data_IF_978572059129
#
_entry.id   IF_978572059129
#
_cell.length_a   1.000
_cell.length_b   1.000
_cell.length_c   1.000
_cell.angle_alpha   90.00
_cell.angle_beta   90.00
_cell.angle_gamma   90.00
#
_symmetry.space_group_name_H-M   'P 1'
#
loop_
_entity.id
_entity.type
_entity.pdbx_description
1 polymer ?
#
# COMPACT_ATOMS: atom_id res chain seq x y z
N UNK A 1 -8.65 -4.94 -8.08
CA UNK A 1 -7.14 -5.66 -7.70
C UNK A 1 -6.74 -5.84 -6.06
N UNK A 2 -6.08 -6.66 -5.55
CA UNK A 2 -5.39 -6.59 -4.12
C UNK A 2 -4.05 -6.26 -4.26
N UNK A 3 -3.77 -5.19 -3.04
CA UNK A 3 -2.25 -4.71 -2.52
C UNK A 3 -1.54 -5.16 -1.45
N UNK A 4 -1.17 -6.62 -1.19
CA UNK A 4 -0.34 -6.55 -0.35
C UNK A 4 1.00 -5.65 0.44
N UNK A 5 0.80 -4.91 1.55
CA UNK A 5 1.45 -3.83 2.31
C UNK A 5 2.30 -4.93 2.91
N UNK A 6 3.70 -4.95 2.95
CA UNK A 6 3.89 -5.82 3.83
C UNK A 6 5.71 -5.08 4.43
N UNK A 7 6.09 -5.51 5.23
CA UNK A 7 7.40 -4.72 6.13
C UNK A 7 8.76 -6.19 6.08
N UNK A 8 9.36 -5.69 6.27
CA UNK A 8 10.78 -6.46 6.29
C UNK A 8 10.95 -6.32 7.91
N UNK A 9 11.05 -5.48 8.29
CA UNK A 9 10.77 -4.98 9.58
C UNK A 9 9.87 -4.59 10.38
N UNK A 10 9.81 -4.54 11.26
CA UNK A 10 9.00 -3.08 12.40
C UNK A 10 7.54 -2.89 12.05
N UNK A 11 6.50 -4.10 11.78
CA UNK A 11 6.84 -5.87 12.15
C UNK A 11 7.67 -6.56 11.09
N UNK A 12 7.83 -7.70 11.23
CA UNK A 12 8.64 -8.34 10.15
C UNK A 12 7.24 -9.67 9.30
N UNK A 13 6.83 -9.14 8.14
CA UNK A 13 6.02 -10.09 7.36
C UNK A 13 6.84 -11.55 6.73
N UNK A 14 6.20 -12.48 7.47
CA UNK A 14 7.09 -13.76 6.68
C UNK A 14 6.82 -13.66 5.24
N UNK A 15 7.29 -14.80 4.59
CA UNK A 15 7.49 -14.74 3.61
C UNK A 15 5.99 -16.10 3.28
N UNK A 16 5.73 -16.68 4.29
CA UNK A 16 5.27 -17.99 4.29
C UNK A 16 3.14 -16.97 4.30
N UNK A 17 3.53 -15.87 4.67
CA UNK A 17 2.22 -15.00 4.72
C UNK A 17 2.07 -14.53 3.44
N UNK A 18 2.75 -13.99 3.04
CA UNK A 18 2.80 -13.13 1.24
C UNK A 18 2.50 -14.53 0.63
N UNK A 19 2.51 -15.72 0.34
CA UNK A 19 2.84 -16.71 -0.49
C UNK A 19 1.36 -17.18 -0.31
N UNK A 20 0.38 -16.95 0.67
CA UNK A 20 -0.66 -17.90 1.59
C UNK A 20 -1.70 -16.12 1.06
N UNK A 21 -1.09 -15.00 0.86
CA UNK A 21 -2.11 -14.24 0.57
C UNK A 21 -2.21 -14.22 -1.35
N UNK A 22 -1.02 -14.36 -2.00
CA UNK A 22 -0.84 -14.40 -3.68
C UNK A 22 -2.00 -16.17 -3.75
N UNK A 23 -1.66 -17.11 -3.19
CA UNK A 23 -2.31 -18.00 -3.72
C UNK A 23 -4.01 -18.00 -3.51
N UNK A 24 -4.10 -16.93 -2.27
CA UNK A 24 -5.41 -16.83 -2.40
C UNK A 24 -5.97 -16.15 -3.44
N UNK A 25 -5.26 -15.05 -3.69
CA UNK A 25 -5.45 -13.91 -5.18
C UNK A 25 -5.47 -14.86 -6.15
N UNK A 26 -4.85 -15.84 -6.33
CA UNK A 26 -4.95 -16.43 -7.99
C UNK A 26 -6.35 -17.57 -7.87
N UNK A 27 -6.70 -18.53 -6.85
CA UNK A 27 -7.69 -18.96 -6.53
C UNK A 27 -8.85 -17.95 -6.85
N UNK A 28 -9.18 -17.23 -6.33
CA UNK A 28 -10.18 -16.41 -6.90
C UNK A 28 -9.80 -15.40 -8.17
N UNK A 29 -8.97 -15.44 -9.03
CA UNK A 29 -8.25 -15.00 -10.26
C UNK A 29 -8.18 -13.39 -9.83
N UNK A 30 -7.84 -12.99 -9.13
CA UNK A 30 -7.74 -10.88 -8.43
C UNK A 30 -6.52 -10.81 -8.65
N UNK A 31 -6.22 -10.06 -9.42
CA UNK A 31 -5.07 -9.33 -9.97
C UNK A 31 -4.11 -9.43 -8.58
N UNK A 32 -3.01 -9.24 -7.78
CA UNK A 32 -2.22 -8.97 -6.92
C UNK A 32 -0.89 -8.14 -7.28
N UNK A 33 -0.38 -7.23 -5.99
CA UNK A 33 1.31 -6.45 -6.69
C UNK A 33 1.00 -6.82 -4.70
N UNK A 34 2.69 -6.67 -4.47
CA UNK A 34 3.31 -6.53 -3.47
C UNK A 34 3.79 -5.26 -2.83
N UNK A 35 3.77 -4.11 -1.88
CA UNK A 35 4.04 -2.97 -1.26
C UNK A 35 5.09 -2.95 0.01
N UNK A 36 6.36 -2.96 -0.63
CA UNK A 36 7.17 -3.09 0.36
C UNK A 36 7.11 -1.86 1.14
N UNK A 37 6.71 -1.41 2.22
CA UNK A 37 6.86 -0.38 3.36
C UNK A 37 7.64 -0.27 3.60
N UNK A 38 8.03 0.74 4.69
CA UNK A 38 8.85 1.59 5.51
C UNK A 38 10.23 0.87 5.04
N UNK A 39 10.67 1.56 3.81
CA UNK A 39 12.47 1.08 3.19
C UNK A 39 13.20 2.18 3.88
N UNK A 40 12.95 3.33 4.06
CA UNK A 40 13.81 4.27 5.04
C UNK A 40 14.19 3.88 6.35
N UNK A 41 13.65 3.03 7.14
CA UNK A 41 13.96 2.13 8.28
C UNK A 41 14.94 0.86 7.78
N UNK A 42 15.07 0.17 6.64
CA UNK A 42 16.09 -0.39 6.31
C UNK A 42 17.45 0.06 6.05
N UNK A 43 18.71 -1.23 6.77
CA UNK A 43 19.77 -1.02 6.55
C UNK A 43 20.38 -1.59 5.13
N UNK A 44 21.66 -1.18 4.83
CA UNK A 44 22.01 -1.75 3.19
C UNK A 44 21.91 -3.17 3.33
N UNK A 45 22.26 -3.96 3.85
CA UNK A 45 22.03 -5.62 4.44
C UNK A 45 20.60 -6.28 4.01
N UNK A 46 19.59 -5.44 4.83
CA UNK A 46 18.26 -5.59 4.79
C UNK A 46 17.92 -5.08 3.17
N UNK A 47 18.23 -4.18 2.64
CA UNK A 47 17.85 -3.48 1.10
C UNK A 47 18.20 -4.53 -0.15
N UNK A 48 19.30 -5.19 0.60
CA UNK A 48 19.62 -6.40 -0.57
C UNK A 48 19.07 -7.77 -0.45
N UNK A 49 18.63 -7.86 0.69
CA UNK A 49 17.56 -8.99 0.78
C UNK A 49 16.24 -8.13 0.12
N UNK A 50 15.95 -7.33 0.43
CA UNK A 50 14.28 -6.81 -0.43
C UNK A 50 14.52 -6.64 -1.72
N UNK A 51 15.68 -6.31 -2.60
CA UNK A 51 16.29 -6.62 -3.75
C UNK A 51 15.90 -7.86 -4.14
N UNK A 52 16.57 -9.05 -3.78
CA UNK A 52 16.15 -10.26 -3.62
C UNK A 52 14.93 -10.89 -3.65
N UNK A 53 14.15 -10.57 -2.80
CA UNK A 53 12.47 -10.91 -2.55
C UNK A 53 11.72 -9.96 -3.71
N UNK A 54 11.97 -9.17 -4.31
CA UNK A 54 11.29 -8.53 -5.30
C UNK A 54 11.90 -9.18 -6.80
N UNK A 55 12.95 -9.07 -6.85
CA UNK A 55 13.18 -9.92 -8.12
C UNK A 55 12.62 -11.53 -8.07
N UNK A 56 12.29 -12.85 -6.84
CA UNK A 56 12.17 -13.47 -6.77
C UNK A 56 10.42 -13.49 -7.22
N UNK A 57 9.88 -12.44 -6.28
CA UNK A 57 8.43 -12.25 -6.59
C UNK A 57 7.98 -11.73 -7.99
N UNK A 58 8.56 -10.69 -8.68
CA UNK A 58 8.49 -9.97 -10.01
C UNK A 58 9.04 -10.95 -11.15
N UNK A 59 9.62 -12.01 -10.70
CA UNK A 59 9.81 -13.60 -11.77
C UNK A 59 8.69 -14.48 -11.91
N UNK A 60 8.17 -14.30 -10.46
CA UNK A 60 6.60 -14.88 -10.74
C UNK A 60 5.49 -14.43 -11.11
N UNK A 61 5.89 -13.18 -11.71
CA UNK A 61 4.28 -11.95 -12.56
C UNK A 61 4.03 -11.26 -11.39
N UNK A 62 4.58 -11.17 -10.26
CA UNK A 62 3.55 -10.32 -9.13
C UNK A 62 4.38 -8.88 -9.13
N UNK A 63 4.08 -7.70 -9.96
CA UNK A 63 4.67 -6.45 -10.01
C UNK A 63 4.92 -6.02 -7.86
N UNK A 64 5.79 -5.95 -7.42
CA UNK A 64 6.62 -5.45 -6.65
C UNK A 64 6.80 -3.69 -6.65
N UNK A 65 6.66 -3.36 -5.43
CA UNK A 65 6.84 -1.69 -4.98
C UNK A 65 7.61 -1.77 -3.90
N UNK A 66 8.74 -0.55 -3.40
CA UNK A 66 9.26 -0.39 -2.45
C UNK A 66 9.11 1.18 -2.51
N UNK A 67 8.65 1.54 -1.09
CA UNK A 67 7.96 3.08 -0.41
C UNK A 67 8.14 2.84 0.61
N UNK A 68 8.68 4.29 1.12
CA UNK A 68 7.73 5.08 2.39
C UNK A 68 6.66 5.96 2.76
N UNK A 69 5.93 5.48 3.31
CA UNK A 69 4.59 5.73 3.07
C UNK A 69 4.57 7.41 3.92
N UNK A 70 5.81 7.76 4.89
CA UNK A 70 5.88 8.80 5.50
C UNK A 70 6.32 9.66 4.93
N UNK A 71 7.68 9.12 3.55
CA UNK A 71 8.29 10.19 2.34
C UNK A 71 7.55 10.61 1.67
N UNK A 72 6.33 9.64 1.04
CA UNK A 72 5.85 10.06 -0.34
C UNK A 72 5.25 11.65 -0.09
N UNK A 73 4.80 11.68 1.06
CA UNK A 73 4.50 13.15 0.90
C UNK A 73 5.54 14.19 1.17
N UNK A 74 7.00 14.15 1.40
CA UNK A 74 7.99 14.93 1.75
C UNK A 74 9.08 15.07 0.46
N UNK A 75 9.43 13.75 0.13
CA UNK A 75 10.57 14.19 -1.01
C UNK A 75 10.59 13.46 -2.42
N UNK A 76 10.71 13.72 -3.47
CA UNK A 76 10.36 13.33 -5.02
C UNK A 76 12.09 12.77 -5.35
N UNK A 77 13.06 12.84 -4.37
CA UNK A 77 14.14 12.77 -5.01
C UNK A 77 14.67 11.10 -4.25
N UNK A 78 14.37 10.07 -3.42
CA UNK A 78 14.86 9.09 -2.65
C UNK A 78 15.63 8.51 -3.95
N UNK A 79 16.16 8.14 -3.61
CA UNK A 79 17.03 6.96 -4.88
C UNK A 79 16.54 5.62 -4.90
N UNK A 80 15.66 5.30 -3.86
CA UNK A 80 15.05 3.96 -2.92
C UNK A 80 13.97 3.55 -3.45
N UNK A 81 12.86 4.71 -3.03
CA UNK A 81 11.66 4.67 -3.70
C UNK A 81 11.27 4.90 -4.98
N UNK A 82 10.85 4.18 -6.03
CA UNK A 82 9.35 3.89 -6.92
C UNK A 82 8.88 5.53 -6.47
N UNK A 83 8.92 6.46 -7.68
CA UNK A 83 8.05 7.76 -7.83
C UNK A 83 7.07 7.19 -7.25
N UNK A 84 5.93 7.91 -6.56
CA UNK A 84 4.67 7.81 -5.86
C UNK A 84 3.95 7.74 -6.97
N UNK A 85 3.64 8.75 -8.13
CA UNK A 85 2.94 8.48 -9.22
C UNK A 85 3.16 7.72 -9.69
N UNK A 86 3.99 6.79 -9.85
CA UNK A 86 3.81 5.11 -10.61
C UNK A 86 3.11 4.43 -9.57
N UNK A 87 3.21 4.15 -8.25
CA UNK A 87 2.53 3.07 -7.81
C UNK A 87 1.08 3.54 -7.69
N UNK A 88 1.01 4.92 -7.28
CA UNK A 88 -0.47 5.37 -7.44
C UNK A 88 -0.94 5.03 -8.91
N UNK A 89 -0.54 5.56 -10.30
CA UNK A 89 -1.32 5.15 -11.41
C UNK A 89 -1.21 4.03 -11.52
N UNK A 90 -0.29 2.63 -11.40
CA UNK A 90 -0.61 1.28 -11.33
C UNK A 90 -1.64 0.72 -10.38
N UNK A 91 -1.80 1.09 -9.25
CA UNK A 91 -2.26 0.14 -8.09
C UNK A 91 -3.43 0.45 -7.99
N UNK A 92 -3.59 1.75 -8.38
CA UNK A 92 -5.15 2.57 -7.81
C UNK A 92 -5.88 2.89 -9.09
N UNK A 93 -5.09 3.79 -10.26
CA UNK A 93 -5.82 4.80 -11.24
C UNK A 93 -7.18 3.59 -11.85
N UNK A 94 -7.82 3.97 -11.96
CA UNK A 94 -9.06 3.25 -12.68
C UNK A 94 -9.55 1.60 -11.99
N UNK A 95 -8.83 1.73 -10.74
CA UNK A 95 -9.36 0.57 -10.21
C UNK A 95 -9.64 0.49 -8.87
N UNK A 96 -10.71 -0.40 -8.56
CA UNK A 96 -11.16 -0.82 -6.94
C UNK A 96 -10.02 -2.02 -6.60
N UNK A 97 -9.54 -1.06 -5.61
CA UNK A 97 -8.03 -1.52 -4.81
C UNK A 97 -8.56 -1.78 -3.54
N UNK A 98 -8.61 -3.81 -3.10
CA UNK A 98 -7.99 -3.88 -1.62
C UNK A 98 -6.77 -3.64 -1.19
N UNK A 99 -6.51 -2.72 0.30
CA UNK A 99 -5.68 -3.02 0.67
C UNK A 99 -5.37 -4.07 1.40
N UNK A 100 -4.46 -5.05 1.55
CA UNK A 100 -4.38 -5.74 2.67
C UNK A 100 -2.48 -5.93 3.77
N UNK A 101 -2.33 -6.75 4.71
CA UNK A 101 -1.67 -6.33 5.43
C UNK A 101 -1.61 -6.41 6.61
N UNK A 102 -0.68 -7.02 7.65
CA UNK A 102 -0.06 -6.98 8.91
C UNK A 102 -0.87 -5.66 9.47
N UNK A 103 -1.08 -5.84 10.82
CA UNK A 103 -1.06 -4.30 11.79
C UNK A 103 0.23 -3.65 11.75
N UNK A 104 -0.28 -2.66 11.48
CA UNK A 104 1.50 -1.56 11.71
C UNK A 104 2.39 -2.22 10.56
N UNK A 105 1.88 -2.32 9.70
CA UNK A 105 2.41 -2.69 8.07
C UNK A 105 2.59 -1.02 7.62
N UNK A 106 1.70 -0.07 8.18
CA UNK A 106 1.66 1.00 7.87
C UNK A 106 0.40 1.01 6.44
N UNK A 107 -0.81 0.63 6.55
CA UNK A 107 -1.90 0.87 5.68
C UNK A 107 -2.57 2.16 5.66
N UNK A 108 -2.92 2.58 7.00
CA UNK A 108 -3.52 3.99 7.29
C UNK A 108 -2.66 4.80 6.98
N UNK A 109 -1.30 4.62 7.04
CA UNK A 109 -0.04 5.96 6.70
C UNK A 109 -0.12 6.66 5.20
N UNK A 110 0.01 5.23 4.55
CA UNK A 110 -0.14 4.94 3.26
C UNK A 110 -1.24 5.29 2.29
N UNK A 111 -2.87 5.24 2.94
CA UNK A 111 -3.60 5.47 2.60
C UNK A 111 -4.03 7.57 2.80
N UNK A 112 -3.59 7.53 3.69
CA UNK A 112 -3.13 8.83 4.33
C UNK A 112 -2.76 9.99 3.43
N UNK A 113 -1.69 9.07 3.21
CA UNK A 113 -0.62 9.93 2.21
C UNK A 113 -1.12 9.96 0.58
N UNK A 114 -1.75 8.79 0.06
CA UNK A 114 -2.25 9.12 -0.98
C UNK A 114 -3.59 9.32 -1.30
N UNK A 115 -4.56 9.37 -0.37
CA UNK A 115 -5.91 10.41 -0.50
C UNK A 115 -5.42 12.13 0.50
N UNK A 116 -4.15 12.86 0.79
CA UNK A 116 -4.34 13.35 0.66
C UNK A 116 -4.46 14.38 2.20
N UNK A 117 -5.39 13.18 3.27
CA UNK A 117 -6.05 13.72 4.13
C UNK A 117 -6.11 12.54 5.55
N UNK A 118 -5.88 13.34 6.38
CA UNK A 118 -5.70 11.98 7.97
C UNK A 118 -7.14 11.71 8.19
N UNK A 119 -7.42 10.86 6.93
CA UNK A 119 -8.96 9.84 7.22
C UNK A 119 -8.69 8.67 7.66
N UNK A 120 -7.51 7.57 8.09
CA UNK A 120 -7.89 7.00 8.22
C UNK A 120 -6.57 6.97 9.65
N UNK A 121 -7.33 6.90 10.67
CA UNK A 121 -6.86 6.98 11.89
C UNK A 121 -5.41 5.91 12.56
N UNK A 122 -4.52 6.96 12.30
CA UNK A 122 -3.58 6.24 12.37
C UNK A 122 -3.49 5.94 13.94
N UNK A 123 -3.05 5.18 14.80
CA UNK A 123 -2.43 4.47 15.77
C UNK A 123 -3.84 4.90 17.09
N UNK A 124 -4.61 5.86 16.94
CA UNK A 124 -5.32 5.70 18.27
C UNK A 124 -6.54 4.47 18.81
N UNK A 125 -6.03 3.43 19.08
CA UNK A 125 -6.94 2.46 19.77
C UNK A 125 -7.78 3.36 20.53
N UNK A 126 -9.55 3.66 19.69
CA UNK A 126 -10.35 3.76 20.21
C UNK A 126 -11.05 3.45 21.64
N UNK A 127 -10.57 4.15 22.50
CA UNK A 127 -10.74 4.14 24.16
C UNK A 127 -12.34 3.53 24.40
N UNK A 128 -13.22 3.48 23.84
CA UNK A 128 -14.46 3.68 23.70
C UNK A 128 -15.17 2.35 23.85
N UNK A 129 -14.90 1.05 23.59
CA UNK A 129 -15.19 -0.09 24.31
C UNK A 129 -14.80 -0.90 24.79
N UNK A 130 -14.64 -0.95 26.27
CA UNK A 130 -14.93 -2.00 26.82
C UNK A 130 -15.96 -2.75 26.86
N UNK A 131 -15.93 -3.98 26.24
CA UNK A 131 -16.33 -5.11 26.25
C UNK A 131 -16.17 -5.64 25.47
N UNK A 132 -15.01 -7.34 25.44
CA UNK A 132 -14.93 -8.15 25.35
C UNK A 132 -15.25 -8.36 23.76
N UNK A 133 -14.45 -9.19 23.20
CA UNK A 133 -14.23 -10.20 21.83
C UNK A 133 -15.21 -9.84 21.00
N UNK A 134 -14.09 -10.19 19.88
CA UNK A 134 -14.67 -10.03 18.38
C UNK A 134 -13.79 -8.75 17.61
N UNK A 135 -12.23 -8.56 17.35
CA UNK A 135 -11.93 -7.54 16.34
C UNK A 135 -12.40 -7.67 15.21
N UNK A 136 -14.00 -7.04 15.09
CA UNK A 136 -14.48 -6.69 13.78
C UNK A 136 -13.51 -5.87 12.92
N UNK A 137 -13.14 -6.65 11.82
CA UNK A 137 -11.89 -5.29 11.30
C UNK A 137 -13.27 -4.85 9.85
N UNK A 138 -13.60 -3.88 10.37
CA UNK A 138 -14.15 -3.11 9.81
C UNK A 138 -13.28 -2.52 8.61
N UNK A 139 -14.30 -3.21 7.32
CA UNK A 139 -13.20 -2.72 6.00
C UNK A 139 -14.07 -1.42 5.43
N UNK A 140 -13.45 -0.35 5.29
CA UNK A 140 -13.88 0.76 4.76
C UNK A 140 -13.63 1.02 3.48
N UNK A 141 -14.67 1.29 2.81
CA UNK A 141 -14.54 1.97 1.09
C UNK A 141 -14.11 3.73 1.19
N UNK A 142 -13.29 3.91 0.33
CA UNK A 142 -12.77 5.20 0.37
C UNK A 142 -12.52 5.43 -1.58
N UNK A 143 -13.15 6.80 -1.98
CA UNK A 143 -13.48 7.30 -2.90
C UNK A 143 -11.99 7.46 -3.10
N UNK A 144 -11.03 7.59 -4.55
CA UNK A 144 -10.33 7.81 -4.82
C UNK A 144 -10.62 8.25 -6.50
N UNK A 145 -10.93 9.95 -5.78
CA UNK A 145 -10.78 10.78 -6.96
C UNK A 145 -9.51 11.65 -7.29
N UNK A 146 -9.11 11.80 -8.39
CA UNK A 146 -7.87 12.51 -8.66
C UNK A 146 -7.26 13.37 -7.60
N UNK A 147 -5.75 13.12 -7.20
CA UNK A 147 -5.27 13.66 -6.25
C UNK A 147 -5.13 15.10 -7.00
N UNK A 148 -5.21 16.32 -6.94
CA UNK A 148 -5.37 17.56 -7.57
C UNK A 148 -4.12 17.66 -6.48
N UNK A 149 -2.85 17.25 -6.11
CA UNK A 149 -1.87 17.42 -5.08
C UNK A 149 -0.39 17.37 -5.62
N UNK A 150 -0.43 17.01 -7.25
CA UNK A 150 1.14 16.87 -7.42
C UNK A 150 1.15 18.06 -8.73
N UNK A 151 1.21 19.18 -9.14
CA UNK A 151 1.25 19.45 -10.41
C UNK A 151 -0.12 20.10 -10.69
N UNK A 152 -0.73 21.57 -10.65
CA UNK A 152 -1.55 21.97 -11.20
C UNK A 152 -0.70 22.07 -13.02
N UNK A 153 -1.52 21.02 -13.55
CA UNK A 153 -1.31 20.95 -15.22
C UNK A 153 -2.54 20.86 -15.96
N UNK A 154 -3.03 22.37 -16.36
CA UNK A 154 -3.63 22.51 -17.23
C UNK A 154 -4.06 21.45 -18.41
N UNK A 155 -5.00 20.71 -18.22
CA UNK A 155 -5.57 20.33 -19.16
C UNK A 155 -6.89 19.38 -19.09
N UNK A 156 -8.22 20.09 -19.70
CA UNK A 156 -9.43 19.63 -19.53
C UNK A 156 -9.56 17.90 -19.21
N UNK A 157 -9.88 17.63 -18.14
CA UNK A 157 -10.14 15.97 -17.79
C UNK A 157 -11.15 15.43 -18.46
N UNK A 158 -10.97 14.23 -19.40
CA UNK A 158 -12.34 13.39 -19.70
C UNK A 158 -12.89 12.81 -18.50
N UNK A 159 -13.70 13.03 -17.74
CA UNK A 159 -14.82 11.85 -17.26
C UNK A 159 -13.87 10.77 -16.70
N UNK A 160 -13.31 10.55 -16.05
CA UNK A 160 -12.65 9.43 -15.38
C UNK A 160 -13.35 8.28 -14.44
N UNK A 161 -13.32 7.29 -14.59
CA UNK A 161 -14.07 6.25 -14.10
C UNK A 161 -13.32 5.94 -12.64
N UNK A 162 -14.31 5.70 -11.71
CA UNK A 162 -14.22 6.19 -10.26
C UNK A 162 -13.14 5.31 -9.67
N UNK A 163 -12.24 5.33 -9.39
CA UNK A 163 -11.33 4.34 -7.84
C UNK A 163 -11.69 4.40 -7.17
N UNK A 164 -11.35 3.12 -5.92
CA UNK A 164 -12.10 3.04 -4.82
C UNK A 164 -11.07 2.31 -4.31
N UNK A 165 -10.74 2.85 -2.75
CA UNK A 165 -9.94 1.82 -1.93
C UNK A 165 -10.89 1.39 -0.87
N UNK A 166 -10.08 -0.20 -0.32
CA UNK A 166 -11.19 -0.60 0.81
C UNK A 166 -9.60 -1.03 1.61
N UNK A 167 -10.10 -0.57 2.69
CA UNK A 167 -8.79 -1.26 3.97
C UNK A 167 -9.39 -2.22 4.99
#
# INVERSE_FOLDING_TARGET
>A
MAALIVTLRHPETSTTFIDRFLATCEAYRVPACIIFNKVDLLTEEELQQLSTLRQLYESLGYPTYAISAITLTSSPDSPIAQSPNHLISAVFDGKVTLLSGNSGVGKSTLLNAILGKDIARTGAISSAHHKGMHTTTFSEMYPFNDIETFETLKTPSTPRTHSWIID
#
